data_IF_267489272257
#
_entry.id   IF_267489272257
#
_cell.length_a   1.000
_cell.length_b   1.000
_cell.length_c   1.000
_cell.angle_alpha   90.00
_cell.angle_beta   90.00
_cell.angle_gamma   90.00
#
_symmetry.space_group_name_H-M   'P 1'
#
loop_
_entity.id
_entity.type
_entity.pdbx_description
1 polymer ?
#
# COMPACT_ATOMS: atom_id res chain seq x y z
N UNK A 1 -19.00 -20.57 -1.30
CA UNK A 1 -19.42 -19.01 -1.79
C UNK A 1 -18.91 -18.68 -2.99
N UNK A 2 -19.45 -18.08 -3.83
CA UNK A 2 -18.50 -17.17 -4.77
C UNK A 2 -17.80 -16.12 -4.00
N UNK A 3 -16.42 -15.69 -4.55
CA UNK A 3 -15.95 -14.44 -4.08
C UNK A 3 -16.32 -13.25 -4.43
N UNK A 4 -16.00 -12.02 -3.94
CA UNK A 4 -16.92 -10.83 -3.96
C UNK A 4 -16.62 -10.62 -5.70
N UNK A 5 -17.34 -10.21 -6.31
CA UNK A 5 -16.90 -9.47 -7.88
C UNK A 5 -16.67 -7.96 -7.53
N UNK A 6 -17.13 -7.46 -7.04
CA UNK A 6 -17.12 -6.02 -6.63
C UNK A 6 -15.65 -5.49 -5.47
N UNK A 7 -15.05 -4.45 -6.50
CA UNK A 7 -13.97 -3.77 -4.57
C UNK A 7 -15.08 -3.29 -3.58
N UNK A 8 -14.23 -3.19 -2.73
CA UNK A 8 -14.72 -3.13 -1.00
C UNK A 8 -14.99 -1.10 -1.51
N UNK A 9 -15.81 -0.66 -1.16
CA UNK A 9 -16.02 0.54 -1.08
C UNK A 9 -15.85 1.38 0.31
N UNK A 10 -15.43 2.81 0.19
CA UNK A 10 -15.57 3.47 1.21
C UNK A 10 -16.21 3.60 2.17
N UNK A 11 -17.33 3.12 2.09
CA UNK A 11 -18.70 2.79 3.04
C UNK A 11 -18.76 1.98 3.61
N UNK A 12 -17.92 0.94 3.15
CA UNK A 12 -17.31 -0.45 4.06
C UNK A 12 -16.11 -0.27 5.04
N UNK A 13 -15.49 0.35 4.68
CA UNK A 13 -14.53 0.71 6.04
C UNK A 13 -14.87 1.44 6.47
N UNK A 14 -15.91 2.44 6.23
CA UNK A 14 -16.47 3.86 7.16
C UNK A 14 -17.17 2.82 8.16
N UNK A 15 -18.02 2.14 7.76
CA UNK A 15 -18.69 1.01 8.87
C UNK A 15 -17.88 0.40 9.73
N UNK A 16 -16.43 -0.33 9.29
CA UNK A 16 -15.92 -0.87 10.20
C UNK A 16 -15.32 0.18 10.98
N UNK A 17 -14.70 1.35 11.13
CA UNK A 17 -14.01 2.54 11.47
C UNK A 17 -14.88 3.03 12.29
N UNK A 18 -16.33 2.90 12.42
CA UNK A 18 -17.07 3.41 13.71
C UNK A 18 -17.87 2.65 14.85
N UNK A 19 -17.73 1.55 14.35
CA UNK A 19 -17.67 0.02 15.34
C UNK A 19 -16.27 0.24 16.42
N UNK A 20 -14.92 0.34 15.66
CA UNK A 20 -14.03 0.24 16.07
C UNK A 20 -13.26 1.11 15.54
N UNK A 21 -12.06 1.90 17.00
CA UNK A 21 -11.24 3.15 15.82
C UNK A 21 -10.43 2.47 15.60
N UNK A 22 -10.07 1.04 16.17
CA UNK A 22 -8.75 0.42 15.50
C UNK A 22 -9.14 -1.31 15.04
N UNK A 23 -9.98 -1.41 13.89
CA UNK A 23 -10.53 -2.62 13.46
C UNK A 23 -9.80 -3.62 13.38
N UNK A 24 -8.15 -3.54 13.05
CA UNK A 24 -7.03 -4.75 13.06
C UNK A 24 -6.05 -4.66 14.19
N UNK A 25 -6.32 -3.77 15.19
CA UNK A 25 -5.26 -3.46 16.16
C UNK A 25 -4.13 -3.67 16.14
N UNK A 26 -3.85 -2.25 15.13
CA UNK A 26 -2.44 -2.06 14.61
C UNK A 26 -1.89 -1.11 15.51
N UNK A 27 -2.44 -0.64 16.83
CA UNK A 27 -1.54 -0.29 17.54
C UNK A 27 -1.24 -0.93 18.75
N UNK A 28 -1.84 -1.61 19.16
CA UNK A 28 -1.06 -2.59 20.06
C UNK A 28 -1.01 -4.21 19.94
N UNK A 29 -1.07 -4.49 18.61
CA UNK A 29 -0.71 -6.01 18.39
C UNK A 29 0.87 -5.74 18.27
N UNK A 30 1.89 -6.88 19.01
CA UNK A 30 3.18 -7.33 18.73
C UNK A 30 3.75 -7.36 17.19
N UNK A 31 2.43 -8.55 16.56
CA UNK A 31 2.55 -8.88 15.30
C UNK A 31 2.29 -7.72 14.14
N UNK A 32 1.54 -6.83 14.33
CA UNK A 32 2.06 -5.72 13.50
C UNK A 32 2.83 -4.65 13.30
N UNK A 33 3.73 -4.73 14.54
CA UNK A 33 4.67 -3.97 15.09
C UNK A 33 5.82 -4.22 14.31
N UNK A 34 5.84 -5.63 14.57
CA UNK A 34 6.68 -6.80 13.66
C UNK A 34 6.97 -6.22 12.00
N UNK A 35 5.54 -6.41 11.63
CA UNK A 35 5.31 -5.90 10.17
C UNK A 35 6.06 -4.59 9.78
N UNK A 36 5.61 -3.88 10.38
CA UNK A 36 5.84 -2.62 10.37
C UNK A 36 7.63 -2.54 9.64
N UNK A 37 8.51 -3.17 11.13
CA UNK A 37 9.36 -2.84 11.24
C UNK A 37 10.06 -3.27 10.21
N UNK A 38 9.93 -4.91 9.92
CA UNK A 38 9.98 -5.64 8.47
C UNK A 38 9.94 -4.44 7.76
N UNK A 39 8.68 -3.70 7.22
CA UNK A 39 8.38 -3.35 5.87
C UNK A 39 9.43 -2.20 6.21
N UNK A 40 9.44 -1.66 6.81
CA UNK A 40 10.73 -0.19 6.86
C UNK A 40 12.48 -0.93 6.63
N UNK A 41 12.39 -1.96 6.94
CA UNK A 41 14.04 -2.63 6.53
C UNK A 41 13.84 -3.68 4.86
N UNK A 42 12.84 -3.55 4.35
CA UNK A 42 12.84 -3.92 3.20
C UNK A 42 13.22 -3.16 2.39
N UNK A 43 13.01 -1.74 2.45
CA UNK A 43 13.31 -0.62 2.03
C UNK A 43 14.49 -0.15 1.99
N UNK A 44 15.60 -0.29 0.90
CA UNK A 44 16.93 -0.31 0.18
C UNK A 44 17.44 1.21 0.44
N UNK A 45 16.24 2.25 0.66
CA UNK A 45 16.98 3.28 0.26
C UNK A 45 17.02 3.99 2.21
N UNK A 46 17.69 5.14 3.30
CA UNK A 46 17.87 4.95 4.47
C UNK A 46 16.34 6.05 4.08
N UNK A 47 16.33 6.87 2.73
CA UNK A 47 15.61 7.63 2.94
C UNK A 47 15.04 8.48 1.24
N UNK A 48 13.93 8.63 1.11
CA UNK A 48 13.51 8.67 0.19
C UNK A 48 12.51 9.99 -0.13
N UNK A 49 12.90 11.11 -0.89
CA UNK A 49 12.33 12.31 -1.98
C UNK A 49 10.55 12.22 -1.39
N UNK A 50 9.80 11.46 -2.48
CA UNK A 50 8.50 11.69 -2.38
C UNK A 50 7.87 10.40 -2.08
N UNK A 51 7.05 9.79 -1.26
CA UNK A 51 6.46 8.65 -1.16
C UNK A 51 5.36 8.69 -1.36
N UNK A 52 4.48 7.56 -1.70
CA UNK A 52 2.76 7.30 -1.76
C UNK A 52 2.53 6.37 -0.88
N UNK A 53 1.86 6.59 0.36
CA UNK A 53 1.11 4.91 0.98
C UNK A 53 -0.47 5.09 0.82
N UNK A 54 -0.41 3.63 0.17
CA UNK A 54 -1.98 3.77 -0.07
C UNK A 54 -2.51 2.95 0.97
N UNK A 55 -3.77 2.99 1.36
CA UNK A 55 -4.46 2.47 2.47
C UNK A 55 -3.52 2.91 3.87
N UNK A 56 -3.17 3.80 4.50
CA UNK A 56 -2.55 4.43 5.62
C UNK A 56 -3.39 4.43 6.81
N UNK A 57 -4.54 4.04 6.92
CA UNK A 57 -5.11 3.72 8.18
C UNK A 57 -5.11 4.98 9.33
N UNK A 58 -4.99 4.69 10.06
CA UNK A 58 -5.16 5.48 11.54
C UNK A 58 -3.56 6.31 11.48
N UNK A 59 -2.46 5.49 10.68
CA UNK A 59 -1.55 6.59 10.37
C UNK A 59 -0.53 5.86 10.71
N UNK A 60 -0.34 4.63 11.55
CA UNK A 60 0.82 4.61 12.38
C UNK A 60 2.23 3.63 11.38
N UNK A 61 1.88 3.12 10.43
CA UNK A 61 2.77 3.17 9.37
C UNK A 61 3.63 4.04 8.91
N UNK A 62 2.60 5.19 8.54
CA UNK A 62 2.94 6.86 7.95
C UNK A 62 3.77 7.17 8.90
N UNK A 63 3.27 7.39 10.22
CA UNK A 63 4.29 8.18 11.23
C UNK A 63 5.98 7.47 11.05
N UNK A 64 6.05 6.43 10.76
CA UNK A 64 7.00 5.52 10.67
C UNK A 64 7.82 5.79 9.53
N UNK A 65 7.38 6.13 8.64
CA UNK A 65 7.78 6.45 7.33
C UNK A 65 8.10 8.09 6.88
N UNK A 66 6.93 8.63 7.81
CA UNK A 66 7.63 10.18 7.95
C UNK A 66 8.80 10.80 8.27
N UNK A 67 9.63 9.40 8.65
CA UNK A 67 11.43 9.64 9.37
C UNK A 67 11.99 9.65 8.34
N UNK A 68 11.34 9.01 7.27
CA UNK A 68 12.29 7.86 6.17
C UNK A 68 12.43 8.97 5.05
N UNK A 69 11.38 9.89 4.76
CA UNK A 69 10.98 10.74 3.64
C UNK A 69 11.25 12.10 4.54
N UNK A 70 11.29 12.95 2.83
CA UNK A 70 11.19 14.35 2.18
C UNK A 70 10.01 14.98 2.55
N UNK A 71 9.17 13.99 2.00
CA UNK A 71 7.46 14.25 1.51
C UNK A 71 6.94 13.24 1.76
N UNK A 72 5.91 12.39 1.85
CA UNK A 72 4.74 11.69 2.21
C UNK A 72 3.15 12.01 1.72
N UNK A 73 2.62 11.31 1.06
CA UNK A 73 1.10 11.43 0.47
C UNK A 73 0.92 10.35 1.08
N UNK A 74 0.03 10.02 2.29
CA UNK A 74 -0.82 9.12 2.82
C UNK A 74 -2.15 9.00 2.58
N UNK A 75 -2.89 8.38 1.91
CA UNK A 75 -4.31 8.05 1.66
C UNK A 75 -5.07 6.60 2.30
N UNK A 76 -6.37 7.44 2.49
CA UNK A 76 -7.31 5.78 2.80
C UNK A 76 -8.96 6.19 2.35
N UNK A 77 -9.82 5.48 1.63
CA UNK A 77 -10.47 5.41 1.44
C UNK A 77 -11.69 6.02 2.45
N UNK A 78 -11.56 5.78 3.54
CA UNK A 78 -11.91 5.91 4.76
C UNK A 78 -12.13 7.60 5.52
N UNK A 79 -13.46 8.23 5.37
CA UNK A 79 -13.13 10.07 6.11
C UNK A 79 -12.25 9.57 7.67
N UNK A 80 -13.10 8.38 8.50
CA UNK A 80 -12.66 8.73 9.63
C UNK A 80 -11.45 7.92 9.88
N UNK A 81 -10.72 6.94 9.28
CA UNK A 81 -9.39 6.96 9.05
C UNK A 81 -8.49 8.05 8.95
N UNK A 82 -8.59 8.34 8.13
CA UNK A 82 -7.70 10.23 7.45
C UNK A 82 -7.88 11.11 8.24
N UNK A 83 -9.31 11.17 9.29
CA UNK A 83 -9.32 12.18 9.71
C UNK A 83 -8.49 11.97 11.26
N UNK A 84 -8.29 10.44 11.67
CA UNK A 84 -7.55 9.87 13.26
C UNK A 84 -6.37 9.82 12.35
N UNK A 85 -5.77 9.77 11.44
CA UNK A 85 -4.49 9.18 10.36
C UNK A 85 -3.66 11.24 10.72
N UNK A 86 -4.61 11.83 10.26
CA UNK A 86 -4.45 13.92 10.36
C UNK A 86 -3.96 14.17 11.77
N UNK A 87 -4.96 13.57 12.54
CA UNK A 87 -4.79 13.75 14.21
C UNK A 87 -3.07 12.91 14.48
N UNK A 88 -2.94 12.28 14.47
CA UNK A 88 -1.56 11.31 14.55
C UNK A 88 -0.49 12.33 13.94
N UNK A 89 -0.24 12.41 12.86
CA UNK A 89 0.38 12.82 12.15
C UNK A 89 0.40 14.82 11.78
N UNK A 90 -0.20 15.50 12.73
CA UNK A 90 -0.50 16.54 13.07
C UNK A 90 1.39 17.21 13.14
N UNK A 91 1.84 16.59 13.99
CA UNK A 91 3.94 16.61 14.20
C UNK A 91 4.58 16.86 12.84
N UNK A 92 4.25 16.01 11.76
CA UNK A 92 5.17 16.10 10.83
C UNK A 92 4.49 16.65 9.58
N UNK A 93 5.09 17.79 9.24
CA UNK A 93 4.92 19.14 8.63
C UNK A 93 4.75 18.54 6.70
N UNK A 94 5.94 17.01 6.98
CA UNK A 94 6.10 17.08 5.58
C UNK A 94 4.91 15.48 4.98
N UNK A 95 4.02 15.32 6.10
CA UNK A 95 2.99 14.30 6.06
C UNK A 95 1.56 15.11 4.85
N UNK A 96 1.00 14.64 4.24
CA UNK A 96 -0.29 15.08 3.37
C UNK A 96 -1.08 13.95 3.69
N UNK A 97 -2.50 13.97 4.48
CA UNK A 97 -2.80 12.74 4.42
C UNK A 97 -4.52 13.46 3.68
N UNK A 98 -4.63 12.55 2.78
CA UNK A 98 -6.01 12.76 1.97
C UNK A 98 -7.01 11.59 2.01
N UNK A 99 -8.03 11.51 1.76
CA UNK A 99 -8.87 10.79 1.27
C UNK A 99 -9.39 10.84 -0.14
N UNK A 100 -9.03 9.22 -0.29
CA UNK A 100 -8.57 9.37 -1.70
C UNK A 100 -9.09 7.35 -1.90
N UNK A 101 -10.29 6.84 -2.87
CA UNK A 101 -9.93 5.76 -3.64
C UNK A 101 -9.64 5.49 -4.82
N UNK A 102 -8.70 4.36 -4.57
CA UNK A 102 -7.79 3.96 -5.65
C UNK A 102 -8.48 3.02 -6.30
N UNK A 103 -8.68 2.62 -7.96
CA UNK A 103 -8.10 3.46 -8.31
C UNK A 103 -8.97 4.33 -9.39
N UNK A 104 -9.74 4.53 -8.90
CA UNK A 104 -11.00 6.17 -9.62
C UNK A 104 -10.48 7.53 -9.79
N UNK A 105 -9.86 7.41 -7.93
CA UNK A 105 -8.78 8.63 -7.67
C UNK A 105 -7.30 8.47 -7.52
N UNK A 106 -6.59 8.90 -8.26
CA UNK A 106 -4.60 8.61 -8.57
C UNK A 106 -3.98 9.75 -8.17
N UNK A 107 -2.99 10.01 -7.74
CA UNK A 107 -2.18 11.41 -7.87
C UNK A 107 -1.95 11.92 -9.09
N UNK A 108 -1.26 13.27 -9.64
CA UNK A 108 -0.78 13.08 -10.57
C UNK A 108 0.82 13.31 -10.44
N UNK A 109 1.06 13.15 -9.15
CA UNK A 109 2.47 13.71 -8.83
C UNK A 109 3.37 12.22 -9.20
N UNK A 110 4.50 12.10 -8.94
CA UNK A 110 5.89 11.04 -9.00
C UNK A 110 5.97 11.04 -7.89
N UNK A 111 6.85 9.00 -7.98
CA UNK A 111 6.71 8.87 -6.39
C UNK A 111 8.41 8.41 -6.89
N UNK A 112 9.43 8.46 -5.88
CA UNK A 112 10.44 7.23 -5.38
C UNK A 112 10.17 6.13 -4.88
N UNK A 113 9.62 6.37 -4.28
CA UNK A 113 8.67 5.03 -3.53
C UNK A 113 6.93 4.94 -3.48
N UNK A 114 6.43 3.60 -3.77
CA UNK A 114 4.95 3.83 -3.47
C UNK A 114 5.01 2.45 -2.49
N UNK A 115 4.09 2.16 -1.49
CA UNK A 115 3.76 1.62 -0.31
C UNK A 115 1.95 1.17 -0.85
N UNK A 116 2.13 -0.24 -1.34
CA UNK A 116 0.75 -0.74 -1.28
C UNK A 116 0.84 -1.72 -0.41
N UNK A 117 -0.22 -1.60 1.14
CA UNK A 117 0.03 -1.92 2.35
C UNK A 117 -1.18 -2.42 3.02
N UNK A 118 -1.70 -3.63 2.77
CA UNK A 118 -3.15 -4.51 2.94
C UNK A 118 -4.11 -3.56 2.69
N UNK A 119 -4.28 -3.70 1.10
CA UNK A 119 -5.19 -3.01 0.33
C UNK A 119 -5.34 -3.74 -0.50
N UNK A 120 -4.62 -4.22 -1.52
CA UNK A 120 -4.75 -4.94 -2.71
C UNK A 120 -5.82 -5.94 -2.96
N UNK A 121 -6.15 -6.34 -1.95
CA UNK A 121 -7.25 -7.99 -1.94
C UNK A 121 -8.82 -7.56 -1.63
N UNK A 122 -8.60 -5.96 -1.04
CA UNK A 122 -10.20 -5.29 -1.08
C UNK A 122 -10.39 -4.56 -2.70
N UNK A 123 -9.79 -5.11 -3.34
CA UNK A 123 -9.89 -4.63 -5.13
C UNK A 123 -10.50 -5.56 -6.07
N UNK A 124 -11.52 -5.72 -6.56
CA UNK A 124 -11.44 -6.93 -7.56
C UNK A 124 -10.28 -7.03 -8.60
N UNK A 125 -10.09 -8.09 -9.51
CA UNK A 125 -9.03 -7.88 -10.19
C UNK A 125 -8.64 -6.96 -11.27
N UNK A 126 -10.15 -6.54 -11.98
CA UNK A 126 -9.77 -5.27 -13.22
C UNK A 126 -9.44 -3.86 -11.85
N UNK A 127 -9.81 -3.58 -10.93
CA UNK A 127 -9.60 -2.60 -10.44
C UNK A 127 -8.37 -2.56 -10.00
N UNK A 128 -7.31 -3.90 -9.42
CA UNK A 128 -6.14 -3.97 -9.05
C UNK A 128 -5.74 -3.64 -10.21
N UNK A 129 -5.57 -3.99 -11.23
CA UNK A 129 -4.54 -4.22 -12.99
C UNK A 129 -4.57 -2.69 -12.72
N UNK A 130 -5.75 -1.59 -12.88
CA UNK A 130 -6.04 -0.28 -13.17
C UNK A 130 -4.43 0.84 -12.03
N UNK A 131 -5.12 -0.09 -10.91
CA UNK A 131 -4.12 0.44 -9.92
C UNK A 131 -2.90 0.33 -9.64
N UNK A 132 -2.59 -0.64 -10.44
CA UNK A 132 -1.05 -1.24 -10.72
C UNK A 132 -0.54 -0.63 -11.42
N UNK A 133 -1.33 -0.41 -12.86
CA UNK A 133 -0.81 0.12 -13.92
C UNK A 133 -0.43 2.02 -13.80
N UNK A 134 -1.59 2.20 -12.73
CA UNK A 134 -1.22 3.39 -12.51
C UNK A 134 0.02 4.51 -11.58
N UNK A 135 0.32 3.11 -10.86
CA UNK A 135 1.53 3.12 -9.93
C UNK A 135 2.61 2.69 -10.57
N UNK A 136 2.99 1.83 -11.18
CA UNK A 136 3.99 2.02 -11.94
C UNK A 136 4.09 3.24 -12.82
N UNK A 137 3.24 3.65 -13.27
CA UNK A 137 3.27 4.78 -14.53
C UNK A 137 3.74 6.24 -13.41
N UNK A 138 3.48 6.43 -12.17
CA UNK A 138 3.35 7.15 -10.93
C UNK A 138 5.37 6.93 -10.57
N UNK A 139 5.94 5.58 -10.66
CA UNK A 139 7.16 5.82 -10.10
C UNK A 139 7.87 6.34 -10.62
N UNK A 140 9.05 7.10 -10.21
CA UNK A 140 9.99 7.38 -11.19
C UNK A 140 11.02 6.43 -11.57
N UNK A 141 12.24 6.56 -12.60
CA UNK A 141 12.57 5.46 -13.12
C UNK A 141 14.28 5.24 -11.68
N UNK A 142 13.90 4.11 -11.62
CA UNK A 142 14.71 3.49 -9.89
C UNK A 142 13.82 3.86 -8.93
N UNK A 143 12.85 4.08 -8.61
CA UNK A 143 11.63 4.19 -7.92
C UNK A 143 11.50 2.98 -7.47
N UNK A 144 10.89 2.58 -6.35
CA UNK A 144 10.67 1.58 -5.51
C UNK A 144 9.19 1.08 -5.37
N UNK A 145 8.82 -0.42 -5.45
CA UNK A 145 7.43 -0.19 -5.46
C UNK A 145 7.04 -1.83 -3.88
N UNK A 146 6.63 -1.68 -2.98
CA UNK A 146 6.65 -2.25 -1.85
C UNK A 146 5.36 -2.90 -1.87
N UNK A 147 4.70 -4.22 -1.95
CA UNK A 147 3.95 -5.13 -1.67
C UNK A 147 3.77 -5.57 0.19
N UNK A 148 2.77 -5.13 0.86
CA UNK A 148 2.74 -6.10 1.98
C UNK A 148 1.44 -6.65 2.17
N UNK A 149 1.13 -7.57 2.40
CA UNK A 149 -0.44 -8.45 2.37
C UNK A 149 -0.80 -9.49 3.31
N UNK A 150 -1.76 -9.95 3.89
CA UNK A 150 -2.19 -10.79 4.70
C UNK A 150 -2.30 -11.57 3.87
N UNK A 151 -1.95 -13.01 4.00
CA UNK A 151 -1.93 -13.81 2.86
C UNK A 151 -3.21 -14.97 3.20
N UNK A 152 -3.74 -15.42 4.64
CA UNK A 152 -4.61 -16.36 4.80
C UNK A 152 -5.86 -15.99 4.02
N UNK A 153 -6.72 -17.13 3.61
CA UNK A 153 -7.62 -16.75 3.22
C UNK A 153 -9.14 -16.06 3.86
N UNK A 154 -9.24 -15.43 3.23
CA UNK A 154 -10.95 -14.36 4.13
C UNK A 154 -11.74 -14.23 2.37
N UNK A 155 -13.11 -15.12 2.95
CA UNK A 155 -13.76 -15.37 2.19
C UNK A 155 -14.70 -14.41 2.09
N UNK A 156 -15.02 -12.81 2.14
CA UNK A 156 -15.59 -11.51 2.10
C UNK A 156 -14.23 -10.51 1.40
N UNK A 157 -12.78 -11.01 1.34
CA UNK A 157 -12.04 -10.18 0.07
C UNK A 157 -12.03 -10.90 -1.41
N UNK A 158 -12.24 -9.59 -2.31
CA UNK A 158 -12.61 -10.21 -3.95
C UNK A 158 -11.37 -10.97 -4.29
N UNK A 159 -9.96 -10.54 -3.33
CA UNK A 159 -8.61 -11.54 -3.69
C UNK A 159 -7.69 -11.87 -2.57
N UNK A 160 -7.07 -12.74 -2.85
CA UNK A 160 -5.86 -13.17 -1.32
C UNK A 160 -4.82 -12.37 -1.40
N UNK A 161 -3.86 -12.13 -0.67
CA UNK A 161 -2.42 -11.58 -0.49
C UNK A 161 -1.93 -12.04 -1.82
N UNK A 162 -1.75 -12.87 -1.66
CA UNK A 162 -1.31 -14.10 -3.15
C UNK A 162 -1.52 -13.70 -4.11
N UNK A 163 -2.58 -13.94 -4.54
CA UNK A 163 -3.09 -12.86 -6.05
C UNK A 163 -2.69 -12.04 -6.08
N UNK A 164 -2.97 -10.74 -5.03
CA UNK A 164 -2.34 -9.53 -5.25
C UNK A 164 -0.78 -9.34 -5.82
N UNK A 165 -0.32 -9.51 -5.31
CA UNK A 165 1.48 -10.05 -5.59
C UNK A 165 1.56 -10.58 -6.98
N UNK A 166 1.27 -11.66 -7.15
CA UNK A 166 1.15 -12.43 -8.34
C UNK A 166 0.66 -11.65 -9.73
N UNK A 167 -0.43 -10.68 -9.65
CA UNK A 167 -0.99 -9.77 -10.30
C UNK A 167 0.24 -8.83 -10.84
N UNK A 168 1.25 -8.42 -9.79
CA UNK A 168 2.17 -7.59 -10.01
C UNK A 168 3.41 -8.06 -10.63
N UNK A 169 3.59 -9.59 -10.77
CA UNK A 169 4.64 -10.43 -11.12
C UNK A 169 4.24 -10.37 -12.84
N UNK A 170 2.81 -10.17 -13.31
CA UNK A 170 2.75 -10.52 -14.36
C UNK A 170 3.47 -8.73 -15.40
N UNK A 171 3.34 -8.13 -14.70
CA UNK A 171 4.14 -6.50 -15.23
C UNK A 171 5.83 -6.84 -14.80
N UNK A 172 6.61 -7.62 -14.26
CA UNK A 172 7.85 -7.92 -13.92
C UNK A 172 8.65 -8.64 -14.73
N UNK A 173 9.83 -8.66 -14.63
CA UNK A 173 10.44 -9.35 -15.88
C UNK A 173 12.12 -8.51 -16.46
N UNK A 174 13.33 -9.72 -16.90
CA UNK A 174 13.85 -8.68 -16.98
C UNK A 174 14.04 -8.33 -18.89
N UNK A 175 13.20 -8.40 -19.37
CA UNK A 175 12.55 -8.15 -20.95
C UNK A 175 12.46 -6.82 -21.07
N UNK A 176 12.50 -5.69 -22.50
CA UNK A 176 12.52 -4.61 -22.18
C UNK A 176 11.31 -4.30 -21.79
N UNK A 177 10.55 -5.39 -22.38
CA UNK A 177 8.38 -4.96 -22.27
C UNK A 177 8.00 -4.90 -21.01
N UNK A 178 8.84 -5.61 -20.04
CA UNK A 178 8.45 -5.08 -18.27
C UNK A 178 9.08 -3.97 -17.83
N UNK A 179 7.70 -3.13 -17.23
CA UNK A 179 8.21 -1.76 -16.73
C UNK A 179 9.11 -1.88 -15.52
N UNK A 180 8.99 -2.91 -14.80
CA UNK A 180 9.27 -3.29 -13.20
C UNK A 180 10.16 -4.82 -13.09
N UNK A 181 11.03 -4.35 -12.47
CA UNK A 181 12.21 -5.53 -12.08
C UNK A 181 11.78 -5.93 -10.15
N UNK A 182 11.24 -7.11 -10.39
CA UNK A 182 11.20 -7.78 -8.87
C UNK A 182 13.04 -7.81 -8.12
N UNK A 183 13.14 -7.20 -6.95
CA UNK A 183 14.32 -6.93 -6.38
C UNK A 183 14.77 -7.88 -5.19
N UNK A 184 13.33 -8.23 -4.16
CA UNK A 184 13.74 -8.88 -3.48
C UNK A 184 11.89 -9.79 -2.39
N UNK A 185 11.87 -10.52 -2.39
CA UNK A 185 10.78 -11.35 -1.74
C UNK A 185 10.53 -11.89 -0.04
N UNK A 186 9.78 -11.90 0.01
CA UNK A 186 10.09 -12.33 1.82
C UNK A 186 8.52 -12.90 2.33
N UNK A 187 8.44 -14.09 2.79
CA UNK A 187 6.70 -14.65 3.32
C UNK A 187 7.54 -15.05 4.52
N UNK A 188 6.54 -14.72 5.38
CA UNK A 188 6.85 -14.66 7.26
C UNK A 188 5.33 -14.99 7.72
N UNK A 189 5.00 -16.26 8.55
CA UNK A 189 3.98 -16.04 8.99
C UNK A 189 3.04 -16.56 8.69
N UNK A 190 1.90 -14.92 8.22
CA UNK A 190 0.72 -14.68 7.80
C UNK A 190 0.49 -13.80 6.61
N UNK A 191 1.68 -13.01 6.67
CA UNK A 191 1.62 -12.10 5.23
C UNK A 191 2.97 -12.47 4.48
N UNK A 192 2.44 -11.68 3.33
CA UNK A 192 4.07 -11.67 1.72
C UNK A 192 4.25 -10.16 1.84
N UNK A 193 5.61 -10.50 1.60
CA UNK A 193 6.16 -8.85 0.84
C UNK A 193 7.33 -9.15 -0.06
N UNK A 194 6.79 -8.32 -1.14
CA UNK A 194 7.73 -7.69 -2.24
C UNK A 194 7.97 -6.30 -3.01
N UNK A 195 9.32 -6.66 -3.19
CA UNK A 195 9.62 -5.22 -3.81
C UNK A 195 10.18 -5.54 -5.24
N UNK A 196 9.86 -4.67 -5.87
CA UNK A 196 9.82 -3.82 -7.01
C UNK A 196 10.75 -3.12 -7.56
N UNK A 197 11.54 -2.60 -8.60
CA UNK A 197 12.14 -1.34 -8.73
C UNK A 197 11.19 -0.99 -10.03
N UNK A 198 11.15 0.35 -10.52
CA UNK A 198 11.21 0.82 -12.33
C UNK A 198 12.19 0.64 -12.97
N UNK A 199 12.18 0.42 -14.00
CA UNK A 199 13.04 0.42 -15.07
C UNK A 199 14.01 1.89 -15.28
N UNK A 200 14.92 2.06 -15.56
CA UNK A 200 15.14 3.27 -15.89
C UNK A 200 14.93 2.88 -17.87
N UNK A 201 14.61 4.44 -18.02
CA UNK A 201 14.18 4.91 -19.13
C UNK A 201 15.15 4.60 -20.09
N UNK A 202 15.22 3.92 -21.53
CA UNK A 202 16.32 3.93 -22.29
C UNK A 202 16.55 4.79 -23.53
#
# INVERSE_FOLDING_TARGET
MEKPVKSLDADFFNRMYQKNEDPWDFESSPYERGKYEATLQALPHATYENVFEIGCSNGILSEKLARRCKKLLAVDASEIAVRNARKRLEAYPSVEVREMTIPDNFPEETFDLILLSEVGYFLNREDLMVARDKMINALLPKGHLLLVHWTPYVEEFPLTGDEVHELFFESAGIEKANPIIHVSGRSEGQYRMDLFEKKAEH
#
